data_IF_002123361512
#
_entry.id   IF_002123361512
#
_cell.length_a   1.000
_cell.length_b   1.000
_cell.length_c   1.000
_cell.angle_alpha   90.00
_cell.angle_beta   90.00
_cell.angle_gamma   90.00
#
_symmetry.space_group_name_H-M   'P 1'
#
loop_
_entity.id
_entity.type
_entity.pdbx_description
1 polymer ?
#
# COMPACT_ATOMS: atom_id res chain seq x y z
N UNK A 1 -13.83 17.00 -29.88
CA UNK A 1 -13.44 17.85 -28.92
C UNK A 1 -13.31 17.27 -27.47
N UNK A 2 -14.27 16.64 -27.16
CA UNK A 2 -14.99 15.59 -25.63
C UNK A 2 -13.77 14.96 -25.79
N UNK A 3 -13.98 14.13 -26.19
CA UNK A 3 -13.31 12.64 -25.74
C UNK A 3 -11.85 12.68 -25.37
N UNK A 4 -10.91 13.78 -25.79
CA UNK A 4 -9.41 14.47 -25.94
C UNK A 4 -9.11 14.66 -24.48
N UNK A 5 -10.51 15.89 -23.96
CA UNK A 5 -10.48 16.19 -22.27
C UNK A 5 -10.50 15.23 -21.97
N UNK A 6 -11.10 13.95 -21.94
CA UNK A 6 -11.32 12.80 -20.85
C UNK A 6 -10.52 11.80 -20.35
N UNK A 7 -9.54 11.26 -21.99
CA UNK A 7 -8.49 10.99 -21.49
C UNK A 7 -7.26 11.71 -21.19
N UNK A 8 -7.20 12.72 -21.30
CA UNK A 8 -6.17 13.44 -20.42
C UNK A 8 -6.50 13.51 -18.94
N UNK A 9 -7.66 13.84 -18.51
CA UNK A 9 -8.28 13.83 -17.04
C UNK A 9 -8.31 12.44 -16.44
N UNK A 10 -8.62 11.04 -17.03
CA UNK A 10 -8.24 9.93 -16.79
C UNK A 10 -6.65 9.81 -16.31
N UNK A 11 -5.52 9.94 -17.11
CA UNK A 11 -4.22 9.98 -17.33
C UNK A 11 -3.91 10.82 -15.84
N UNK A 12 -4.28 12.11 -15.83
CA UNK A 12 -3.85 12.58 -14.88
C UNK A 12 -3.90 12.46 -13.57
N UNK A 13 -5.22 11.51 -13.25
CA UNK A 13 -5.88 10.99 -11.74
C UNK A 13 -5.42 9.96 -11.48
N UNK A 14 -4.73 9.08 -12.94
CA UNK A 14 -4.12 8.03 -12.87
C UNK A 14 -2.80 8.10 -11.97
N UNK A 15 -2.00 9.09 -12.52
CA UNK A 15 -0.63 9.60 -12.38
C UNK A 15 -0.43 9.97 -10.78
N UNK A 16 -1.34 11.03 -10.83
CA UNK A 16 -1.83 11.76 -9.43
C UNK A 16 -1.98 10.18 -8.00
N UNK A 17 -2.82 9.15 -8.37
CA UNK A 17 -3.13 8.16 -7.50
C UNK A 17 -1.55 7.33 -7.10
N UNK A 18 -0.59 7.32 -8.71
CA UNK A 18 0.39 6.43 -8.06
C UNK A 18 1.22 6.96 -7.14
N UNK A 19 1.39 8.44 -7.49
CA UNK A 19 2.46 9.48 -6.81
C UNK A 19 2.02 9.62 -5.16
N UNK A 20 0.48 9.52 -5.32
CA UNK A 20 0.27 9.73 -3.31
C UNK A 20 0.60 8.12 -3.14
N UNK A 21 0.62 7.32 -4.15
CA UNK A 21 0.30 5.50 -3.16
C UNK A 21 1.75 5.55 -3.10
N UNK A 22 2.97 6.25 -3.62
CA UNK A 22 4.64 6.31 -3.80
C UNK A 22 4.77 6.76 -2.32
N UNK A 23 4.36 8.55 -2.28
CA UNK A 23 4.65 8.99 -1.30
C UNK A 23 4.32 8.86 0.02
N UNK A 24 2.62 8.03 0.45
CA UNK A 24 2.39 7.17 1.44
C UNK A 24 3.59 6.03 1.93
N UNK A 25 3.64 5.02 0.62
CA UNK A 25 4.67 4.39 0.99
C UNK A 25 5.99 4.83 1.44
N UNK A 26 6.66 5.36 1.14
CA UNK A 26 7.79 6.11 1.03
C UNK A 26 7.52 6.77 2.55
N UNK A 27 6.58 7.02 3.34
CA UNK A 27 6.07 7.36 4.96
C UNK A 27 6.53 6.30 5.50
N UNK A 28 6.18 5.10 5.24
CA UNK A 28 5.94 4.13 6.35
C UNK A 28 7.64 3.31 5.83
N UNK A 29 8.24 3.48 4.58
CA UNK A 29 9.42 3.14 4.59
C UNK A 29 10.27 3.91 5.27
N UNK A 30 10.48 5.06 5.73
CA UNK A 30 10.48 5.62 6.23
C UNK A 30 10.74 5.91 8.02
N UNK A 31 9.67 5.54 8.26
CA UNK A 31 9.56 4.85 9.29
C UNK A 31 10.19 3.94 10.06
N UNK A 32 10.11 2.72 8.57
CA UNK A 32 10.69 1.63 9.40
C UNK A 32 12.40 1.56 9.40
N UNK A 33 13.18 2.65 8.55
CA UNK A 33 14.10 2.52 8.19
C UNK A 33 14.79 3.67 9.69
N UNK A 34 14.14 4.50 9.89
CA UNK A 34 14.29 5.46 11.35
C UNK A 34 14.43 4.56 12.41
N UNK A 35 13.10 3.54 12.44
CA UNK A 35 13.57 2.44 13.98
C UNK A 35 14.62 1.36 13.51
N UNK A 36 14.57 0.82 12.05
CA UNK A 36 16.28 0.52 11.79
C UNK A 36 17.45 0.46 12.64
N UNK A 37 17.49 2.06 12.70
CA UNK A 37 18.61 3.12 13.26
C UNK A 37 18.22 3.23 14.53
N UNK A 38 17.38 2.59 15.14
CA UNK A 38 17.17 2.64 16.68
C UNK A 38 16.74 3.74 17.01
N UNK A 39 15.74 4.18 16.25
CA UNK A 39 14.75 5.87 16.35
C UNK A 39 13.21 5.11 17.36
N UNK A 40 13.23 5.49 18.12
CA UNK A 40 11.81 4.92 19.29
C UNK A 40 10.83 6.06 18.58
N UNK A 41 10.47 6.85 18.00
CA UNK A 41 9.27 7.55 18.55
C UNK A 41 8.41 7.33 17.46
N UNK A 42 6.91 7.52 17.70
CA UNK A 42 5.55 6.01 17.81
C UNK A 42 6.05 5.00 17.33
N UNK A 43 7.21 4.53 18.33
CA UNK A 43 7.45 2.96 17.78
C UNK A 43 6.32 2.34 18.85
N UNK A 44 5.63 2.90 19.68
CA UNK A 44 4.65 2.22 21.14
C UNK A 44 3.91 2.40 19.73
N UNK A 45 3.25 2.89 19.10
CA UNK A 45 2.11 2.64 18.36
C UNK A 45 1.85 1.69 17.37
N UNK A 46 3.26 0.96 17.12
CA UNK A 46 3.32 -0.50 16.44
C UNK A 46 2.70 -1.59 17.33
N UNK A 47 3.22 -1.56 18.69
CA UNK A 47 2.96 -2.16 19.72
C UNK A 47 3.73 -2.41 20.57
N UNK A 48 3.43 -3.08 22.05
CA UNK A 48 4.75 -2.96 23.23
C UNK A 48 5.41 -3.86 22.75
N UNK A 49 5.31 -5.44 21.77
CA UNK A 49 5.99 -6.26 21.39
C UNK A 49 7.10 -5.50 20.48
N UNK A 50 7.22 -5.04 19.68
CA UNK A 50 8.12 -4.58 18.70
C UNK A 50 9.17 -3.39 19.35
N UNK A 51 8.64 -2.44 20.55
CA UNK A 51 9.48 -2.06 21.61
C UNK A 51 10.29 -3.18 21.91
N UNK A 52 9.83 -3.61 22.83
CA UNK A 52 10.40 -4.39 23.64
C UNK A 52 11.93 -5.72 22.79
N UNK A 53 11.37 -6.25 21.13
CA UNK A 53 12.01 -6.32 20.56
C UNK A 53 13.15 -5.57 20.53
N UNK A 54 13.00 -4.49 20.07
CA UNK A 54 14.12 -2.99 19.77
C UNK A 54 15.00 -2.84 20.59
N UNK A 55 14.87 -3.43 22.30
CA UNK A 55 15.43 -3.14 23.26
C UNK A 55 16.56 -4.19 23.67
N UNK A 56 15.67 -5.52 23.67
CA UNK A 56 16.57 -6.61 24.04
C UNK A 56 17.47 -6.76 22.90
N UNK A 57 16.84 -7.33 21.08
CA UNK A 57 18.00 -7.37 20.38
C UNK A 57 17.84 -6.22 19.51
N UNK A 58 19.04 -5.58 19.66
CA UNK A 58 18.68 -4.28 18.95
C UNK A 58 19.16 -4.02 17.04
N UNK A 59 20.49 -5.43 17.34
CA UNK A 59 20.61 -5.53 15.83
C UNK A 59 19.96 -5.99 15.16
N UNK A 60 19.17 -7.48 15.51
CA UNK A 60 18.12 -8.38 14.63
C UNK A 60 17.00 -7.48 14.34
N UNK A 61 16.12 -6.71 15.49
CA UNK A 61 15.78 -5.82 14.96
C UNK A 61 16.07 -4.81 13.86
N UNK A 62 17.09 -4.11 14.03
CA UNK A 62 17.27 -3.35 13.06
C UNK A 62 17.62 -3.70 11.59
N UNK A 63 18.39 -4.65 11.75
CA UNK A 63 18.22 -6.22 10.08
C UNK A 63 16.84 -6.03 9.92
N UNK A 64 16.12 -6.77 10.65
CA UNK A 64 14.47 -6.94 10.45
C UNK A 64 13.76 -5.74 9.73
N UNK A 65 13.32 -4.24 10.37
CA UNK A 65 13.11 -3.33 9.77
C UNK A 65 13.57 -2.45 8.67
N UNK A 66 15.03 -2.57 8.75
CA UNK A 66 15.71 -2.09 7.45
C UNK A 66 15.29 -3.11 6.36
N UNK A 67 15.17 -4.51 6.29
CA UNK A 67 14.32 -5.36 5.46
C UNK A 67 13.01 -4.66 4.74
N UNK A 68 12.21 -4.41 6.00
CA UNK A 68 10.98 -4.49 5.67
C UNK A 68 10.86 -2.65 4.84
N UNK A 69 12.06 -1.84 5.45
CA UNK A 69 11.88 -0.45 5.21
C UNK A 69 12.01 -0.77 3.34
N UNK A 70 13.28 -1.37 3.25
CA UNK A 70 13.44 -1.72 1.41
C UNK A 70 12.11 -2.43 0.71
N UNK A 71 11.72 -3.30 1.13
CA UNK A 71 10.52 -3.75 0.84
C UNK A 71 9.19 -2.88 0.79
N UNK A 72 9.29 -2.03 1.55
CA UNK A 72 7.85 -0.92 1.43
C UNK A 72 8.38 0.15 0.47
N UNK A 73 9.71 0.58 0.47
CA UNK A 73 10.54 1.19 -0.57
C UNK A 73 10.24 1.07 -1.99
N UNK A 74 10.88 -0.17 -2.36
CA UNK A 74 10.25 -0.67 -3.37
C UNK A 74 9.16 -1.00 -4.19
N UNK A 75 8.08 -1.19 -3.08
CA UNK A 75 6.53 -1.35 -3.07
C UNK A 75 6.01 0.00 -3.33
N UNK A 76 6.53 1.06 -3.09
CA UNK A 76 5.71 2.27 -3.33
C UNK A 76 7.14 2.87 -4.62
N UNK A 77 7.94 3.06 -4.89
CA UNK A 77 8.71 3.13 -6.32
C UNK A 77 8.61 2.20 -7.56
N UNK A 78 8.27 0.98 -7.57
CA UNK A 78 8.03 0.19 -8.86
C UNK A 78 6.64 0.54 -9.10
N UNK A 79 5.56 1.03 -8.78
CA UNK A 79 4.49 1.05 -9.31
C UNK A 79 4.60 2.42 -10.21
N UNK A 80 5.49 3.57 -9.79
CA UNK A 80 5.58 5.22 -10.34
C UNK A 80 6.91 4.30 -11.73
N UNK A 81 7.48 3.45 -11.48
CA UNK A 81 8.66 3.43 -12.32
C UNK A 81 7.54 2.66 -13.11
N UNK A 82 6.73 1.75 -13.25
CA UNK A 82 5.74 1.14 -14.28
C UNK A 82 5.29 2.34 -15.03
N UNK A 83 4.53 3.22 -14.47
CA UNK A 83 3.66 4.16 -14.67
C UNK A 83 4.72 4.85 -15.91
N UNK A 84 5.80 5.19 -15.39
CA UNK A 84 6.86 5.14 -16.31
C UNK A 84 7.15 4.98 -17.71
N UNK A 85 6.55 3.24 -17.71
CA UNK A 85 7.36 2.60 -18.66
C UNK A 85 8.42 2.32 -18.33
N UNK A 86 9.56 2.40 -17.40
CA UNK A 86 10.66 2.27 -17.24
C UNK A 86 11.21 0.63 -16.20
N UNK A 87 10.13 -0.27 -16.54
CA UNK A 87 10.49 -1.16 -15.71
C UNK A 87 10.35 -2.32 -16.58
N UNK A 88 11.52 -3.33 -16.19
CA UNK A 88 11.07 -4.50 -17.23
C UNK A 88 10.01 -5.71 -16.90
N UNK A 89 9.94 -6.70 -17.55
CA UNK A 89 8.56 -7.33 -17.17
C UNK A 89 7.34 -6.90 -16.48
N UNK A 90 6.62 -5.60 -17.44
CA UNK A 90 5.18 -4.51 -16.71
C UNK A 90 4.31 -5.31 -16.20
N UNK A 91 4.35 -6.75 -17.14
CA UNK A 91 2.93 -8.05 -16.60
C UNK A 91 3.21 -8.05 -14.96
N UNK A 92 4.26 -8.79 -14.86
CA UNK A 92 4.67 -9.92 -13.63
C UNK A 92 4.18 -8.25 -12.76
N UNK A 93 5.07 -7.69 -12.70
CA UNK A 93 4.77 -6.38 -11.74
C UNK A 93 3.49 -5.73 -11.38
N UNK A 94 2.87 -5.29 -12.49
CA UNK A 94 1.31 -5.30 -12.57
C UNK A 94 0.72 -6.26 -11.90
N UNK A 95 1.03 -7.43 -11.92
CA UNK A 95 0.15 -8.54 -11.23
C UNK A 95 0.46 -8.39 -9.65
N UNK A 96 1.45 -8.52 -9.72
CA UNK A 96 2.26 -8.21 -8.28
C UNK A 96 1.54 -6.97 -7.45
N UNK A 97 1.33 -5.56 -8.26
CA UNK A 97 0.36 -4.62 -7.38
C UNK A 97 -1.01 -4.92 -7.25
N UNK A 98 -1.53 -6.10 -8.48
CA UNK A 98 -2.57 -6.04 -8.21
C UNK A 98 -3.31 -6.89 -7.38
N UNK A 99 -2.39 -7.86 -6.46
CA UNK A 99 -2.26 -8.77 -5.53
C UNK A 99 -2.25 -7.88 -4.19
N UNK A 100 -1.13 -6.84 -4.05
CA UNK A 100 -0.69 -6.10 -3.41
C UNK A 100 -1.70 -5.30 -2.50
N UNK A 101 -2.08 -4.27 -3.71
CA UNK A 101 -2.70 -3.46 -3.78
C UNK A 101 -4.14 -3.22 -2.89
N UNK A 102 -4.94 -4.75 -3.41
CA UNK A 102 -6.23 -4.82 -2.53
C UNK A 102 -5.95 -5.44 -1.01
N UNK A 103 -4.52 -6.22 -1.12
CA UNK A 103 -4.57 -6.91 0.25
C UNK A 103 -3.70 -6.09 1.03
N UNK A 104 -3.39 -5.02 0.47
CA UNK A 104 -2.85 -3.69 1.98
C UNK A 104 -4.06 -2.88 2.45
N UNK A 105 -5.25 -2.93 1.33
CA UNK A 105 -6.50 -2.31 1.79
C UNK A 105 -7.32 -3.61 2.77
N UNK A 106 -7.30 -4.34 2.09
CA UNK A 106 -8.18 -5.48 3.15
C UNK A 106 -6.88 -5.34 4.26
N UNK A 107 -5.97 -5.49 4.76
CA UNK A 107 -5.10 -5.40 6.32
C UNK A 107 -5.15 -4.21 6.61
N UNK A 108 -5.43 -3.37 5.99
CA UNK A 108 -5.44 -1.63 6.66
C UNK A 108 -7.05 -2.01 7.39
N UNK A 109 -7.95 -2.15 6.49
CA UNK A 109 -9.33 -1.33 6.71
C UNK A 109 -9.60 -3.00 8.15
N UNK A 110 -8.82 -3.80 8.41
CA UNK A 110 -9.38 -5.03 9.16
C UNK A 110 -8.93 -4.64 10.85
N UNK A 111 -7.31 -4.20 10.23
CA UNK A 111 -6.64 -3.93 11.68
C UNK A 111 -7.55 -1.64 12.03
N UNK A 112 -8.04 -1.68 11.44
CA UNK A 112 -8.68 -0.13 11.86
C UNK A 112 -9.85 -0.70 12.61
N UNK A 113 -10.60 -1.11 11.98
CA UNK A 113 -11.72 -1.76 12.34
C UNK A 113 -11.67 -2.77 14.20
N UNK A 114 -10.74 -3.51 13.78
CA UNK A 114 -10.55 -4.26 14.96
C UNK A 114 -10.20 -2.89 16.51
N UNK A 115 -8.89 -2.58 16.10
CA UNK A 115 -8.95 -1.53 17.08
C UNK A 115 -9.33 -0.78 17.21
N UNK A 116 -10.15 -0.07 16.70
CA UNK A 116 -11.94 1.14 16.39
C UNK A 116 -12.07 0.28 17.91
N UNK A 117 -12.94 -1.28 17.31
CA UNK A 117 -13.64 -1.65 18.30
C UNK A 117 -13.05 -2.41 19.77
N UNK A 118 -12.09 -1.90 19.78
CA UNK A 118 -11.29 -2.26 21.29
C UNK A 118 -11.67 -1.06 21.59
N UNK A 119 -10.86 0.28 21.04
CA UNK A 119 -10.83 2.00 21.69
C UNK A 119 -12.48 2.24 22.42
N UNK A 120 -13.23 1.40 21.39
CA UNK A 120 -14.91 1.98 21.64
C UNK A 120 -15.85 1.08 22.77
N UNK A 121 -14.63 0.01 23.12
CA UNK A 121 -15.17 -1.33 24.43
C UNK A 121 -16.37 -2.22 23.71
N UNK A 122 -16.32 -2.15 22.77
CA UNK A 122 -17.29 -3.48 21.21
C UNK A 122 -16.49 -4.48 21.55
N UNK A 123 -14.99 -4.32 21.36
CA UNK A 123 -14.44 -5.29 21.89
C UNK A 123 -13.83 -5.87 22.73
N UNK A 124 -13.62 -6.62 24.29
CA UNK A 124 -12.84 -6.77 25.11
C UNK A 124 -11.84 -7.41 25.41
N UNK A 125 -10.28 -7.40 25.14
CA UNK A 125 -9.76 -8.40 24.94
C UNK A 125 -9.24 -9.04 26.21
N UNK A 126 -9.21 -10.04 26.44
CA UNK A 126 -9.10 -10.76 27.77
C UNK A 126 -7.64 -10.59 28.22
N UNK A 127 -7.14 -9.98 29.24
CA UNK A 127 -6.32 -9.67 29.72
C UNK A 127 -5.44 -8.07 29.23
N UNK A 128 -6.15 -7.51 29.08
CA UNK A 128 -6.57 -5.82 28.46
C UNK A 128 -5.77 -5.79 27.45
N UNK A 129 -5.21 -4.60 26.68
CA UNK A 129 -4.67 -4.27 25.86
C UNK A 129 -3.35 -3.03 25.34
N UNK A 130 -2.41 -3.10 24.54
CA UNK A 130 -1.91 -1.75 24.17
C UNK A 130 -2.71 -0.75 23.70
N UNK A 131 -3.08 0.55 25.14
CA UNK A 131 -3.69 1.55 24.18
C UNK A 131 -3.18 2.47 22.96
N UNK A 132 -1.41 2.23 23.10
CA UNK A 132 -0.89 3.20 22.24
C UNK A 132 -0.40 2.24 21.10
N UNK A 133 -0.40 1.46 21.09
CA UNK A 133 -0.82 0.01 19.94
C UNK A 133 -2.30 0.47 18.98
N UNK A 134 -3.29 0.24 19.92
CA UNK A 134 -4.71 0.29 19.28
C UNK A 134 -4.96 1.97 18.79
N UNK A 135 -4.25 2.78 19.35
CA UNK A 135 -4.34 4.25 18.97
C UNK A 135 -3.55 4.39 17.41
N UNK A 136 -2.67 3.93 17.43
CA UNK A 136 -1.63 3.69 15.80
C UNK A 136 -2.06 3.38 14.54
N UNK A 137 -2.97 1.89 15.49
CA UNK A 137 -3.70 1.31 14.42
C UNK A 137 -4.49 1.85 13.40
N UNK A 138 -5.75 2.18 14.83
CA UNK A 138 -6.89 2.52 14.16
C UNK A 138 -6.57 4.35 13.01
N UNK A 139 -5.63 5.36 14.33
CA UNK A 139 -5.64 6.67 13.52
C UNK A 139 -4.38 6.89 12.58
N UNK A 140 -3.34 5.93 12.85
CA UNK A 140 -2.31 6.56 11.82
C UNK A 140 -1.91 5.35 11.00
N UNK A 141 -1.19 4.09 11.67
CA UNK A 141 -0.67 3.07 10.16
C UNK A 141 -1.49 2.57 9.38
N UNK A 142 -2.60 2.02 9.97
CA UNK A 142 -3.60 1.40 9.18
C UNK A 142 -4.53 2.36 8.17
N UNK A 143 -4.83 3.26 8.37
CA UNK A 143 -5.66 4.21 8.04
C UNK A 143 -4.38 4.69 6.99
N UNK A 144 -3.38 5.22 6.81
CA UNK A 144 -2.24 5.34 5.80
C UNK A 144 -1.73 4.24 5.11
N UNK A 145 -2.38 2.36 5.26
CA UNK A 145 -1.80 1.44 4.48
C UNK A 145 -3.35 1.12 3.57
N UNK A 146 -4.16 1.49 4.18
CA UNK A 146 -5.97 1.72 3.58
C UNK A 146 -5.84 2.50 1.90
N UNK A 147 -5.34 4.02 2.75
CA UNK A 147 -4.95 4.71 1.38
C UNK A 147 -3.63 4.79 0.84
N UNK A 148 -2.92 4.08 1.26
CA UNK A 148 -1.84 3.89 0.05
C UNK A 148 -2.63 2.21 -1.03
N UNK A 149 -2.76 1.73 -0.15
CA UNK A 149 -3.63 0.42 -0.97
C UNK A 149 -4.59 0.83 -2.13
N UNK A 150 -6.01 1.97 -1.48
CA UNK A 150 -7.05 1.97 -2.24
C UNK A 150 -6.03 3.20 -3.54
N UNK A 151 -4.59 4.22 -3.70
CA UNK A 151 -4.49 4.76 -4.08
C UNK A 151 -3.67 4.32 -5.45
N UNK A 152 -2.70 2.86 -5.10
CA UNK A 152 -2.96 2.10 -5.50
C UNK A 152 -3.69 0.86 -6.45
N UNK A 153 -4.29 0.87 -5.87
CA UNK A 153 -5.52 0.12 -6.92
C UNK A 153 -6.27 0.73 -7.55
N UNK A 154 -6.36 1.93 -7.46
CA UNK A 154 -7.17 3.20 -8.28
C UNK A 154 -6.23 3.55 -9.58
N UNK A 155 -4.96 3.16 -9.31
CA UNK A 155 -4.13 3.90 -10.59
C UNK A 155 -3.82 2.43 -11.51
N UNK A 156 -4.13 1.36 -10.93
CA UNK A 156 -4.46 -0.17 -11.42
C UNK A 156 -5.58 -0.06 -12.34
N UNK A 157 -6.75 0.24 -11.88
CA UNK A 157 -8.25 0.19 -12.34
C UNK A 157 -8.11 1.54 -13.76
N UNK A 158 -7.60 2.73 -13.07
CA UNK A 158 -7.46 3.43 -14.64
C UNK A 158 -6.62 3.40 -15.58
N UNK A 159 -5.58 2.17 -15.10
CA UNK A 159 -4.53 2.28 -16.30
C UNK A 159 -4.61 0.40 -17.08
N UNK A 160 -5.99 0.24 -16.48
CA UNK A 160 -6.12 -1.21 -16.76
C UNK A 160 -7.05 -0.77 -18.49
N UNK A 161 -5.85 -1.80 -19.29
CA UNK A 161 -6.25 -1.99 -20.67
C UNK A 161 -7.50 -2.38 -21.08
N UNK A 162 -8.54 -1.87 -21.85
CA UNK A 162 -10.04 -1.83 -22.12
C UNK A 162 -9.65 -3.32 -23.27
N UNK A 163 -10.22 -4.42 -23.66
CA UNK A 163 -10.61 -5.25 -24.18
C UNK A 163 -11.04 -4.23 -25.62
N UNK A 164 -10.32 -3.90 -26.07
CA UNK A 164 -11.14 -3.85 -27.46
C UNK A 164 -12.01 -4.88 -28.35
N UNK A 165 -13.60 -4.91 -28.22
CA UNK A 165 -13.69 -6.15 -28.76
C UNK A 165 -14.20 -5.76 -30.12
N UNK A 166 -12.90 -6.35 -30.69
CA UNK A 166 -12.76 -6.43 -32.04
C UNK A 166 -13.81 -7.75 -32.49
N UNK A 167 -14.61 -7.01 -33.35
CA UNK A 167 -16.28 -7.85 -33.73
C UNK A 167 -14.90 -9.04 -34.66
N UNK A 168 -15.20 -10.29 -34.55
CA UNK A 168 -14.75 -11.35 -35.79
C UNK A 168 -15.14 -10.63 -36.99
N UNK A 169 -14.64 -10.14 -37.81
CA UNK A 169 -13.93 -9.97 -39.22
C UNK A 169 -14.51 -11.34 -40.34
N UNK A 170 -16.32 -11.34 -40.61
CA UNK A 170 -16.70 -12.27 -41.36
C UNK A 170 -15.80 -11.87 -42.63
N UNK A 171 -14.40 -12.03 -43.35
CA UNK A 171 -13.87 -12.02 -44.40
C UNK A 171 -14.89 -13.37 -44.96
N UNK A 172 -15.40 -12.78 -46.31
CA UNK A 172 -15.59 -13.64 -47.50
C UNK A 172 -14.90 -15.69 -47.27
N UNK A 173 -16.19 -15.86 -47.12
CA UNK A 173 -16.24 -17.18 -48.25
C UNK A 173 -16.32 -16.90 -49.53
N UNK A 174 -15.44 -16.55 -50.10
CA UNK A 174 -15.75 -16.61 -51.75
C UNK A 174 -16.02 -18.21 -52.31
N UNK A 175 -16.60 -18.69 -52.98
CA UNK A 175 -16.63 -19.45 -53.77
C UNK A 175 -16.63 -21.45 -53.42
#
# INVERSE_FOLDING_TARGET
MREDTRTRRSRNAARILVLAAAAIGVVHAAFSAYWALGGTWLLSTIGAIAVEFSRREPVESGLLLGTVALVKLLAALIPVALDAQRMPWPRVWRAICWVGGPGIVLYGLVNIVASGAVLLGILVPEGGYDRDAMIGHALLWDPLFLLWGLALTGWLWLTRPTASTTPPTTEGRVK
#
